data_IF_191266019542
#
_entry.id   IF_191266019542
#
_cell.length_a   1.000
_cell.length_b   1.000
_cell.length_c   1.000
_cell.angle_alpha   90.00
_cell.angle_beta   90.00
_cell.angle_gamma   90.00
#
_symmetry.space_group_name_H-M   'P 1'
#
loop_
_entity.id
_entity.type
_entity.pdbx_description
1 polymer ?
#
# COMPACT_ATOMS: atom_id res chain seq x y z
N UNK A 1 -13.38 11.59 10.29
CA UNK A 1 -13.00 10.75 8.72
C UNK A 1 -14.46 10.28 8.66
N UNK A 2 -15.14 10.24 7.70
CA UNK A 2 -16.18 10.04 7.30
C UNK A 2 -15.80 7.99 6.38
N UNK A 3 -16.56 7.72 6.21
CA UNK A 3 -16.33 6.00 6.12
C UNK A 3 -15.91 5.87 4.53
N UNK A 4 -17.06 6.77 3.79
CA UNK A 4 -17.23 7.16 2.04
C UNK A 4 -15.53 7.86 1.60
N UNK A 5 -15.23 8.75 2.58
CA UNK A 5 -13.92 9.21 2.72
C UNK A 5 -12.78 8.02 2.40
N UNK A 6 -12.65 7.26 3.67
CA UNK A 6 -11.78 6.69 3.64
C UNK A 6 -12.03 5.13 2.49
N UNK A 7 -13.10 5.18 1.69
CA UNK A 7 -12.89 4.15 0.87
C UNK A 7 -12.41 4.93 -0.60
N UNK A 8 -12.60 6.26 -1.02
CA UNK A 8 -12.37 6.84 -1.55
C UNK A 8 -10.69 6.93 -1.74
N UNK A 9 -10.42 7.50 -0.77
CA UNK A 9 -8.89 7.67 -0.58
C UNK A 9 -8.01 6.22 -0.82
N UNK A 10 -8.49 4.95 -0.05
CA UNK A 10 -7.88 4.07 -0.63
C UNK A 10 -7.31 3.40 -1.98
N UNK A 11 -8.81 3.93 -2.78
CA UNK A 11 -9.13 3.36 -3.90
C UNK A 11 -8.22 4.26 -5.07
N UNK A 12 -7.98 5.61 -4.64
CA UNK A 12 -6.71 6.66 -5.16
C UNK A 12 -5.76 6.23 -5.07
N UNK A 13 -5.10 5.61 -3.94
CA UNK A 13 -4.00 4.49 -3.86
C UNK A 13 -3.49 3.37 -4.29
N UNK A 14 -4.70 2.67 -5.00
CA UNK A 14 -4.47 1.16 -5.94
C UNK A 14 -4.77 0.42 -4.58
N UNK A 15 -5.54 0.26 -3.46
CA UNK A 15 -5.61 0.08 -2.43
C UNK A 15 -6.62 -1.38 -3.03
N UNK A 16 -6.45 -2.48 -2.57
CA UNK A 16 -7.84 -3.62 -2.97
C UNK A 16 -9.16 -2.59 -2.64
N UNK A 17 -10.29 -3.13 -3.42
CA UNK A 17 -11.41 -3.18 -2.91
C UNK A 17 -12.11 -3.68 -1.58
N UNK A 18 -11.75 -4.97 -1.54
CA UNK A 18 -11.75 -5.76 0.00
C UNK A 18 -11.11 -5.23 1.29
N UNK A 19 -10.22 -4.53 1.11
CA UNK A 19 -9.30 -4.03 2.58
C UNK A 19 -10.12 -2.07 2.62
N UNK A 20 -10.75 -1.04 1.48
CA UNK A 20 -11.49 -0.42 1.62
C UNK A 20 -12.55 -0.79 2.33
N UNK A 21 -13.60 -2.03 1.98
CA UNK A 21 -15.02 -2.14 2.13
C UNK A 21 -14.59 -2.62 3.76
N UNK A 22 -13.78 -3.30 4.50
CA UNK A 22 -13.06 -3.78 5.81
C UNK A 22 -12.82 -2.70 6.60
N UNK A 23 -12.41 -1.69 6.22
CA UNK A 23 -11.84 -0.02 6.76
C UNK A 23 -12.80 0.64 6.82
N UNK A 24 -13.95 0.85 5.95
CA UNK A 24 -15.29 1.87 5.89
C UNK A 24 -16.16 0.72 6.96
N UNK A 25 -16.36 -0.40 6.88
CA UNK A 25 -17.58 -1.31 7.47
C UNK A 25 -16.52 -0.94 9.46
N UNK A 26 -15.56 -0.82 9.42
CA UNK A 26 -15.00 -0.31 10.87
C UNK A 26 -15.16 1.04 11.60
N UNK A 27 -15.16 1.60 10.24
CA UNK A 27 -15.67 2.92 10.33
C UNK A 27 -16.86 3.37 11.08
N UNK A 28 -17.70 2.78 10.39
CA UNK A 28 -19.20 2.89 10.40
C UNK A 28 -19.77 2.08 12.01
N UNK A 29 -19.24 1.14 12.25
CA UNK A 29 -19.21 0.61 13.45
C UNK A 29 -18.59 1.22 14.73
N UNK A 30 -18.08 2.56 14.64
CA UNK A 30 -17.52 3.30 15.25
C UNK A 30 -15.86 2.74 16.18
N UNK A 31 -15.79 1.76 15.34
CA UNK A 31 -14.32 0.88 15.47
C UNK A 31 -13.50 1.15 14.98
N UNK A 32 -12.93 2.47 15.57
CA UNK A 32 -11.53 3.64 15.39
C UNK A 32 -10.22 2.55 15.41
N UNK A 33 -10.50 1.90 16.66
CA UNK A 33 -8.53 1.76 17.12
C UNK A 33 -8.11 0.43 15.97
N UNK A 34 -9.50 -0.35 15.30
CA UNK A 34 -9.03 -1.33 14.60
C UNK A 34 -8.85 -0.97 13.27
N UNK A 35 -9.49 -0.53 12.72
CA UNK A 35 -9.11 0.20 11.50
C UNK A 35 -8.09 1.52 11.52
N UNK A 36 -7.71 1.74 12.62
CA UNK A 36 -6.27 2.11 12.48
C UNK A 36 -5.13 0.55 12.40
N UNK A 37 -5.51 -0.24 13.44
CA UNK A 37 -4.79 -1.36 13.12
C UNK A 37 -4.36 -2.03 11.53
N UNK A 38 -5.84 -2.13 10.84
CA UNK A 38 -5.67 -2.15 9.52
C UNK A 38 -5.09 -2.06 8.60
N UNK A 39 -5.12 -0.03 8.75
CA UNK A 39 -4.18 0.78 8.08
C UNK A 39 -2.69 0.87 8.40
N UNK A 40 -2.76 0.67 9.50
CA UNK A 40 -1.10 0.49 9.44
C UNK A 40 -0.69 -0.83 9.18
N UNK A 41 -0.78 -2.23 9.03
CA UNK A 41 -0.55 -3.30 8.67
C UNK A 41 -0.81 -3.20 6.76
N UNK A 42 -1.51 -2.44 6.31
CA UNK A 42 -1.44 -2.20 5.07
C UNK A 42 -0.27 -1.09 4.82
N UNK A 43 -0.25 -0.36 5.08
CA UNK A 43 1.19 0.66 5.15
C UNK A 43 2.24 -0.64 5.39
N UNK A 44 2.42 -1.08 6.13
CA UNK A 44 3.90 -2.44 5.94
C UNK A 44 3.90 -3.14 4.93
N UNK A 45 2.72 -3.83 4.23
CA UNK A 45 2.47 -4.63 3.05
C UNK A 45 2.84 -3.33 2.04
N UNK A 46 2.33 -2.06 1.91
CA UNK A 46 3.19 -1.31 0.76
C UNK A 46 4.24 -0.85 0.68
N UNK A 47 5.34 -0.97 1.98
CA UNK A 47 6.41 -0.49 2.22
C UNK A 47 7.26 -1.69 1.92
N UNK A 48 6.80 -3.30 2.32
CA UNK A 48 7.42 -4.43 1.75
C UNK A 48 7.29 -4.55 -0.42
N UNK A 49 6.35 -4.07 -0.47
CA UNK A 49 6.29 -4.02 -2.22
C UNK A 49 7.29 -2.69 -2.67
N UNK A 50 7.17 -1.53 -1.85
CA UNK A 50 8.27 -0.62 -2.72
C UNK A 50 9.85 -1.06 -1.86
N UNK A 51 10.04 -1.86 -1.21
CA UNK A 51 11.27 -2.70 -1.32
C UNK A 51 11.96 -3.48 -2.27
N UNK A 52 10.53 -4.25 -2.80
CA UNK A 52 10.71 -5.21 -3.31
C UNK A 52 11.01 -4.88 -4.98
N UNK A 53 10.28 -3.60 -5.47
CA UNK A 53 10.68 -2.61 -7.17
C UNK A 53 11.87 -1.97 -6.45
N UNK A 54 12.44 -1.61 -5.13
CA UNK A 54 14.01 -1.32 -5.10
C UNK A 54 14.50 -1.89 -5.68
N UNK A 55 14.72 -3.53 -5.28
CA UNK A 55 15.79 -4.25 -5.25
C UNK A 55 15.63 -4.63 -6.56
N UNK A 56 14.35 -4.60 -7.95
CA UNK A 56 14.15 -5.06 -8.85
C UNK A 56 15.30 -3.44 -10.06
N UNK A 57 14.82 -2.71 -9.56
CA UNK A 57 15.64 -1.93 -9.85
C UNK A 57 17.19 -1.16 -9.89
N UNK A 58 17.63 -1.89 -8.77
CA UNK A 58 18.60 -1.90 -8.19
C UNK A 58 19.47 -3.05 -9.28
N UNK A 59 18.73 -3.98 -9.50
CA UNK A 59 19.07 -5.22 -10.61
C UNK A 59 19.27 -4.77 -11.74
N UNK A 60 18.07 -3.99 -12.44
CA UNK A 60 18.42 -3.72 -13.57
C UNK A 60 19.51 -2.41 -13.55
N UNK A 61 19.54 -1.48 -13.10
CA UNK A 61 20.50 -0.54 -12.93
C UNK A 61 22.15 -1.02 -13.25
N UNK A 62 22.26 -2.08 -11.99
CA UNK A 62 23.49 -3.15 -12.36
C UNK A 62 23.36 -4.06 -13.36
N UNK A 63 22.31 -4.04 -14.13
CA UNK A 63 22.70 -5.03 -15.38
C UNK A 63 23.12 -3.91 -16.79
N UNK A 64 22.61 -2.60 -16.79
CA UNK A 64 22.45 -1.49 -17.14
C UNK A 64 24.53 -1.15 -17.45
N UNK A 65 24.71 -0.87 -16.24
CA UNK A 65 26.10 -0.62 -16.00
C UNK A 65 27.19 -1.65 -16.59
N UNK A 66 26.79 -2.87 -16.47
CA UNK A 66 27.77 -3.87 -17.16
C UNK A 66 27.58 -4.18 -18.32
N UNK A 67 25.94 -3.19 -19.30
CA UNK A 67 26.41 -3.82 -20.58
C UNK A 67 27.34 -2.63 -21.45
N UNK A 68 27.07 -1.46 -20.72
CA UNK A 68 28.29 -0.11 -20.70
C UNK A 68 29.73 -0.31 -21.09
N UNK A 69 30.53 -0.96 -20.05
CA UNK A 69 31.62 -1.13 -19.82
C UNK A 69 31.84 -2.34 -20.93
N UNK A 70 31.29 -2.54 -21.54
CA UNK A 70 31.62 -3.34 -23.32
C UNK A 70 31.75 -2.44 -24.18
#
# INVERSE_FOLDING_TARGET
MQAETAKQCMADIGLNRENADFVAALLEANRRDEARKKLRVLRCELMDELHSCQRKIDQLDWLIRETEKR
#
